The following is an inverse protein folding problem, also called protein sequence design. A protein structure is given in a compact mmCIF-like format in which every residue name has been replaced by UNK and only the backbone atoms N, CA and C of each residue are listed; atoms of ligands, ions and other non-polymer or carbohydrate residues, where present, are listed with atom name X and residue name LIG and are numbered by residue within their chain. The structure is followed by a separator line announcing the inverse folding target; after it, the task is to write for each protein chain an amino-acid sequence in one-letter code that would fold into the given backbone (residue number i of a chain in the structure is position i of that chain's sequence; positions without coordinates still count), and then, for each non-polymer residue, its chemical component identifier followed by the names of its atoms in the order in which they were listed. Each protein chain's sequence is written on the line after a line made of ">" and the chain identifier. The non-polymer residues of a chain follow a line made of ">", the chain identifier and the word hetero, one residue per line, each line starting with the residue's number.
data_IF_685376866822
#
_entry.id   IF_685376866822
#
_cell.length_a   1.000
_cell.length_b   1.000
_cell.length_c   1.000
_cell.angle_alpha   90.00
_cell.angle_beta   90.00
_cell.angle_gamma   90.00
#
_symmetry.space_group_name_H-M   'P 1'
#
loop_
_entity.id
_entity.type
_entity.pdbx_description
1 polymer ?
#
# COMPACT_ATOMS: atom_id res chain seq x y z
N UNK A 1 -0.78 30.92 19.46
CA UNK A 1 -1.48 29.39 20.08
C UNK A 1 -1.07 28.06 18.98
N UNK A 2 -0.07 27.61 19.32
CA UNK A 2 0.29 26.53 18.42
C UNK A 2 -0.49 25.61 18.67
N UNK A 3 -1.34 25.37 17.91
CA UNK A 3 -2.36 24.03 17.97
C UNK A 3 -1.51 22.91 18.25
N UNK A 4 -1.33 22.21 19.54
CA UNK A 4 -0.57 20.57 19.73
C UNK A 4 -1.14 19.91 18.18
N UNK A 5 -0.44 19.56 17.16
CA UNK A 5 -0.39 18.85 16.40
C UNK A 5 -1.09 17.45 16.85
N UNK A 6 -2.56 17.03 16.67
CA UNK A 6 -2.41 15.66 17.57
C UNK A 6 -1.89 14.82 16.83
N UNK A 7 -0.87 14.38 17.88
CA UNK A 7 0.06 12.47 17.25
C UNK A 7 -0.60 11.83 16.43
N UNK A 8 -0.89 11.59 15.22
CA UNK A 8 -1.66 10.87 14.40
C UNK A 8 -1.11 9.29 14.80
N UNK A 9 -0.14 8.95 14.91
CA UNK A 9 -0.10 7.59 15.78
C UNK A 9 -1.14 7.02 16.60
N UNK A 10 -1.81 7.89 17.72
CA UNK A 10 -2.83 7.91 18.44
C UNK A 10 -4.01 7.17 18.06
N UNK A 11 -4.20 7.32 16.30
CA UNK A 11 -5.16 6.93 16.33
C UNK A 11 -4.98 5.25 15.32
N UNK A 12 -3.92 5.20 15.52
CA UNK A 12 -3.76 3.50 15.31
C UNK A 12 -3.76 2.62 16.51
N UNK A 13 -4.27 1.44 16.22
CA UNK A 13 -4.16 0.31 17.44
C UNK A 13 -3.43 0.33 17.97
N UNK A 14 -3.51 -0.25 19.37
CA UNK A 14 -2.68 -0.29 20.51
C UNK A 14 -1.59 -0.87 20.19
N UNK A 15 -1.65 -2.41 18.95
CA UNK A 15 -0.37 -2.84 19.12
C UNK A 15 0.72 -2.33 17.69
N UNK A 16 -0.12 -1.51 16.70
CA UNK A 16 0.85 -0.87 16.02
C UNK A 16 1.19 0.19 16.74
N UNK A 17 0.83 0.93 17.63
CA UNK A 17 1.44 2.27 18.61
C UNK A 17 2.54 1.38 19.40
N UNK A 18 2.59 0.44 20.37
CA UNK A 18 3.61 -0.33 20.42
C UNK A 18 4.91 -0.03 19.69
N UNK A 19 4.71 -0.58 18.56
CA UNK A 19 5.94 -0.89 17.41
C UNK A 19 6.00 0.21 16.84
N UNK A 20 5.51 1.20 16.99
CA UNK A 20 6.06 2.65 15.85
C UNK A 20 6.82 3.50 17.29
N UNK A 21 6.62 3.06 18.62
CA UNK A 21 7.00 3.57 19.68
C UNK A 21 8.42 2.61 19.98
N UNK A 22 8.96 0.97 19.97
CA UNK A 22 9.61 0.13 19.52
C UNK A 22 10.79 0.62 18.71
N UNK A 23 9.89 0.88 17.31
CA UNK A 23 10.82 1.09 16.39
C UNK A 23 11.43 2.69 16.55
N UNK A 24 10.95 3.50 17.54
CA UNK A 24 12.03 4.46 18.21
C UNK A 24 11.95 5.59 17.13
N UNK A 25 10.23 5.77 16.18
CA UNK A 25 9.19 7.00 15.57
C UNK A 25 9.08 7.85 16.44
N UNK A 26 9.86 8.66 16.78
CA UNK A 26 9.23 9.47 18.17
C UNK A 26 8.12 11.17 18.23
N UNK A 27 7.93 11.12 16.77
CA UNK A 27 7.38 12.02 16.00
C UNK A 27 6.56 11.75 14.21
N UNK A 28 5.71 11.49 13.92
CA UNK A 28 4.91 11.66 12.98
C UNK A 28 5.27 12.31 11.37
N UNK A 29 6.12 11.86 10.78
CA UNK A 29 6.30 12.74 9.66
C UNK A 29 5.36 13.40 8.84
N UNK A 30 5.50 14.80 7.99
CA UNK A 30 4.78 15.40 7.15
C UNK A 30 3.34 14.03 6.58
N UNK A 31 4.24 13.55 5.60
CA UNK A 31 3.28 12.30 4.98
C UNK A 31 2.36 11.80 5.73
N UNK A 32 2.96 11.18 6.63
CA UNK A 32 2.35 10.37 7.83
C UNK A 32 1.23 11.27 8.77
N UNK A 33 1.22 12.54 9.01
CA UNK A 33 0.25 13.45 9.61
C UNK A 33 -0.53 14.06 8.83
N UNK A 34 -0.84 13.57 7.82
CA UNK A 34 -1.33 14.15 6.38
C UNK A 34 -2.13 12.90 5.87
N UNK A 35 -1.62 11.70 5.75
CA UNK A 35 -1.85 10.57 4.86
C UNK A 35 -2.70 9.57 5.72
N UNK A 36 -2.52 9.27 7.25
CA UNK A 36 -2.86 8.13 7.89
C UNK A 36 -4.09 8.36 8.47
N UNK A 37 -5.07 9.67 8.74
CA UNK A 37 -5.98 10.06 9.22
C UNK A 37 -6.81 9.74 8.10
N UNK A 38 -6.74 10.04 6.86
CA UNK A 38 -7.38 9.89 5.79
C UNK A 38 -7.73 8.12 5.19
N UNK A 39 -6.56 7.67 5.68
CA UNK A 39 -6.57 6.19 5.60
C UNK A 39 -7.39 5.43 6.34
N UNK A 40 -7.61 5.91 7.72
CA UNK A 40 -8.46 5.33 8.19
C UNK A 40 -10.15 5.80 8.23
N UNK A 41 -10.02 6.66 7.47
CA UNK A 41 -11.56 7.38 7.00
C UNK A 41 -11.99 6.29 5.91
N UNK A 42 -11.36 5.54 5.26
CA UNK A 42 -11.38 4.59 4.55
C UNK A 42 -11.46 5.32 2.71
N UNK A 43 -11.23 6.80 3.36
CA UNK A 43 -10.50 7.03 1.73
C UNK A 43 -9.61 6.50 0.46
N UNK A 44 -9.60 6.27 -0.49
CA UNK A 44 -8.77 6.33 -1.55
C UNK A 44 -7.74 7.81 -1.35
N UNK A 45 -6.59 7.46 -1.34
CA UNK A 45 -5.62 8.28 -1.08
C UNK A 45 -4.33 8.15 -2.34
N UNK A 46 -4.29 9.61 -2.61
CA UNK A 46 -2.86 9.74 -3.30
C UNK A 46 -1.37 10.45 -2.64
N UNK A 47 -1.23 9.74 -2.10
CA UNK A 47 0.32 10.12 -1.26
C UNK A 47 2.01 10.99 -2.54
N UNK A 48 1.82 11.85 -2.47
CA UNK A 48 2.93 12.47 -3.39
C UNK A 48 3.96 13.23 -2.32
N UNK A 49 5.03 12.67 -2.13
CA UNK A 49 6.21 12.92 -1.05
C UNK A 49 7.60 12.71 -1.38
N UNK A 50 8.78 13.29 -1.26
CA UNK A 50 9.47 12.75 -1.82
C UNK A 50 10.44 11.12 -1.32
N UNK A 51 11.32 10.99 -1.75
CA UNK A 51 11.69 9.28 -1.20
C UNK A 51 12.44 9.66 0.40
N UNK A 52 12.31 8.52 0.95
CA UNK A 52 12.90 8.47 2.42
C UNK A 52 12.29 9.59 3.58
N UNK A 53 10.83 10.02 3.23
CA UNK A 53 10.20 10.74 3.63
C UNK A 53 9.31 10.09 4.78
N UNK A 54 9.22 8.35 4.50
CA UNK A 54 8.32 7.72 5.20
C UNK A 54 6.70 7.69 4.98
N UNK A 55 6.63 7.63 3.20
CA UNK A 55 5.75 6.79 2.72
C UNK A 55 5.53 5.82 2.86
N UNK A 56 6.06 4.96 3.06
CA UNK A 56 5.90 3.37 2.82
C UNK A 56 4.78 3.18 4.66
N UNK A 57 5.68 3.98 5.76
CA UNK A 57 4.68 3.75 6.78
C UNK A 57 3.45 4.41 6.72
N UNK A 58 3.48 5.58 6.22
CA UNK A 58 2.52 6.27 6.10
C UNK A 58 1.07 6.20 5.08
N UNK A 59 1.74 4.84 4.31
CA UNK A 59 0.42 4.30 3.87
C UNK A 59 0.41 2.41 4.74
N UNK A 60 1.56 2.14 5.31
CA UNK A 60 1.54 0.30 5.76
C UNK A 60 0.71 0.71 7.24
N UNK A 61 1.47 1.64 8.05
CA UNK A 61 0.90 1.40 9.29
C UNK A 61 -0.52 1.58 9.58
N UNK A 62 -1.99 2.45 9.06
CA UNK A 62 -3.07 2.51 8.97
C UNK A 62 -3.49 1.01 8.38
N UNK A 63 -3.01 0.82 7.42
CA UNK A 63 -3.41 -0.78 7.06
C UNK A 63 -3.48 -1.82 7.69
N UNK A 64 -2.13 -2.10 8.48
CA UNK A 64 -2.06 -2.79 9.18
C UNK A 64 -3.11 -2.55 10.67
N UNK A 65 -3.50 -1.15 10.48
CA UNK A 65 -4.44 -1.06 12.07
C UNK A 65 -5.78 -1.39 11.71
N UNK A 66 -6.14 -1.10 10.48
CA UNK A 66 -7.64 -1.89 9.86
C UNK A 66 -7.38 -3.44 9.87
N UNK A 67 -6.35 -3.69 9.33
CA UNK A 67 -6.46 -5.40 8.92
C UNK A 67 -6.42 -6.23 10.45
N UNK A 68 -5.91 -5.91 11.61
CA UNK A 68 -6.06 -6.15 12.79
C UNK A 68 -7.48 -6.44 13.35
N UNK A 69 -8.26 -5.21 13.13
CA UNK A 69 -9.54 -4.91 13.18
C UNK A 69 -10.28 -5.92 12.37
N UNK A 70 -9.36 -5.96 10.80
CA UNK A 70 -10.64 -6.53 10.03
C UNK A 70 -11.18 -8.48 10.92
N UNK A 71 -12.21 -9.13 10.35
CA UNK A 71 -12.41 -10.11 10.61
C UNK A 71 -11.45 -11.11 10.28
N UNK A 72 -10.85 -12.47 11.21
CA UNK A 72 -10.21 -13.34 10.49
C UNK A 72 -10.89 -14.70 9.85
N UNK A 73 -10.70 -13.73 8.63
CA UNK A 73 -10.88 -15.05 7.74
C UNK A 73 -9.73 -14.76 6.76
N UNK A 74 -9.88 -16.52 6.36
CA UNK A 74 -8.48 -17.10 5.19
C UNK A 74 -9.09 -16.19 3.65
N UNK A 75 -7.52 -15.39 2.95
CA UNK A 75 -7.44 -15.11 2.05
C UNK A 75 -6.69 -13.76 2.19
N UNK A 76 -6.86 -13.34 0.86
CA UNK A 76 -5.58 -11.82 0.95
C UNK A 76 -6.08 -10.87 0.74
N UNK A 77 -6.34 -9.89 2.01
CA UNK A 77 -7.09 -8.88 2.76
C UNK A 77 -6.31 -7.33 1.96
N UNK A 78 -4.66 -7.63 1.82
CA UNK A 78 -4.20 -6.85 1.03
C UNK A 78 -3.61 -7.28 0.10
N UNK A 79 -3.17 -6.33 -1.25
CA UNK A 79 -2.32 -6.02 -2.02
C UNK A 79 -1.23 -4.95 -1.85
N UNK A 80 0.17 -5.43 -1.75
CA UNK A 80 0.83 -4.32 -2.02
C UNK A 80 2.18 -4.35 -3.54
N UNK A 81 1.42 -3.68 -4.31
CA UNK A 81 1.55 -3.73 -5.86
C UNK A 81 2.89 -2.53 -5.72
N UNK A 82 4.36 -2.84 -6.50
CA UNK A 82 5.45 -2.25 -6.79
C UNK A 82 5.95 -3.02 -7.81
N UNK A 83 6.78 -1.61 -8.82
CA UNK A 83 7.60 -1.80 -9.53
C UNK A 83 8.45 -3.36 -9.07
N UNK A 84 9.12 -4.31 -10.05
CA UNK A 84 10.25 -5.07 -9.90
C UNK A 84 11.78 -4.78 -8.86
N UNK A 85 12.19 -3.54 -9.63
CA UNK A 85 13.48 -2.86 -9.13
C UNK A 85 13.11 -2.10 -7.92
N UNK A 86 12.34 -1.66 -7.42
CA UNK A 86 11.40 -1.43 -6.35
C UNK A 86 11.26 -2.10 -5.09
N UNK A 87 10.79 -3.53 -5.34
CA UNK A 87 10.80 -4.81 -4.53
C UNK A 87 12.27 -5.24 -4.10
N UNK A 88 13.29 -4.24 -3.33
CA UNK A 88 14.39 -4.19 -3.03
C UNK A 88 14.48 -5.01 -1.37
N UNK A 89 15.68 -5.31 -1.18
CA UNK A 89 15.98 -6.45 -0.01
C UNK A 89 15.13 -4.96 1.58
N UNK A 90 15.82 -3.60 1.22
CA UNK A 90 15.16 -2.83 2.64
C UNK A 90 13.50 -2.82 2.33
N UNK A 91 13.30 -2.91 1.24
CA UNK A 91 11.77 -2.93 1.68
C UNK A 91 10.90 -3.59 1.97
N UNK A 92 11.57 -5.28 1.99
CA UNK A 92 11.22 -6.35 2.14
C UNK A 92 11.19 -6.37 3.62
N UNK A 93 12.37 -6.22 4.11
CA UNK A 93 12.89 -6.74 5.67
C UNK A 93 12.24 -5.38 6.52
N UNK A 94 12.00 -3.98 5.76
CA UNK A 94 10.91 -3.49 6.67
C UNK A 94 9.14 -3.64 6.57
N UNK A 95 9.12 -4.41 5.82
CA UNK A 95 7.47 -4.49 5.96
C UNK A 95 7.34 -5.80 6.77
N UNK A 96 8.35 -7.14 6.34
CA UNK A 96 8.53 -8.23 7.24
C UNK A 96 8.59 -7.90 8.44
N UNK A 97 9.57 -6.90 8.93
CA UNK A 97 9.64 -6.61 10.44
C UNK A 97 8.22 -6.17 11.13
N UNK A 98 7.21 -5.50 10.24
CA UNK A 98 5.74 -5.17 11.17
C UNK A 98 4.76 -6.12 11.30
N UNK A 99 4.74 -6.87 10.21
CA UNK A 99 4.13 -7.87 10.11
C UNK A 99 4.18 -9.01 10.92
N UNK A 100 5.63 -9.69 11.02
CA UNK A 100 5.69 -10.64 12.30
C UNK A 100 5.96 -10.15 13.40
N UNK A 101 5.86 -9.11 13.90
CA UNK A 101 5.74 -8.36 15.26
C UNK A 101 3.76 -8.60 15.93
N UNK A 102 3.46 -8.46 14.41
CA UNK A 102 2.00 -8.13 14.25
C UNK A 102 1.15 -9.75 14.29
N UNK A 103 1.91 -10.93 14.18
CA UNK A 103 1.61 -11.84 13.91
C UNK A 103 0.63 -11.63 12.49
N UNK A 104 1.26 -11.12 11.26
CA UNK A 104 0.26 -10.98 10.25
C UNK A 104 0.93 -11.76 8.82
N UNK A 105 0.79 -13.02 8.22
CA UNK A 105 1.46 -13.84 7.11
C UNK A 105 1.59 -12.59 6.05
N UNK A 106 2.97 -12.38 5.94
CA UNK A 106 3.45 -11.84 3.91
C UNK A 106 3.79 -12.61 3.68
N UNK A 107 3.77 -12.58 2.43
CA UNK A 107 4.12 -13.22 1.00
C UNK A 107 4.97 -12.74 -0.11
N UNK A 108 5.65 -12.72 -0.47
CA UNK A 108 6.20 -12.01 -1.84
C UNK A 108 5.96 -12.64 -3.34
N UNK A 109 5.26 -12.59 -4.22
CA UNK A 109 5.45 -13.48 -5.40
C UNK A 109 5.60 -12.15 -6.56
N UNK A 110 6.73 -12.58 -7.38
CA UNK A 110 6.97 -12.11 -8.64
C UNK A 110 7.46 -13.14 -9.32
N UNK A 111 7.99 -13.04 -11.07
CA UNK A 111 8.51 -13.93 -11.76
C UNK A 111 9.06 -14.44 -11.47
N UNK A 112 10.53 -15.00 -10.51
CA UNK A 112 11.35 -15.62 -9.93
C UNK A 112 11.09 -16.39 -8.98
N UNK A 113 9.54 -16.23 -8.21
CA UNK A 113 9.17 -17.22 -7.20
C UNK A 113 8.95 -18.31 -7.12
N UNK A 114 9.83 -19.28 -7.20
CA UNK A 114 10.01 -20.70 -6.91
C UNK A 114 8.55 -21.45 -7.11
N UNK A 115 8.49 -22.22 -7.68
CA UNK A 115 7.03 -22.88 -7.64
C UNK A 115 6.58 -23.69 -6.83
N UNK A 116 7.42 -24.30 -5.93
CA UNK A 116 7.47 -24.83 -4.15
C UNK A 116 6.21 -23.56 -3.40
N UNK A 117 6.92 -22.55 -4.00
CA UNK A 117 6.10 -21.24 -2.62
C UNK A 117 5.41 -20.85 -3.15
N UNK A 118 5.31 -20.85 -4.79
CA UNK A 118 3.49 -20.50 -5.56
C UNK A 118 2.54 -21.48 -4.96
N UNK A 119 2.77 -22.75 -4.88
CA UNK A 119 2.19 -23.62 -4.28
C UNK A 119 1.52 -23.52 -2.68
N UNK A 120 2.73 -23.24 -2.31
CA UNK A 120 2.24 -23.02 -0.97
C UNK A 120 1.17 -21.64 -0.55
N UNK A 121 1.64 -20.75 -1.08
CA UNK A 121 0.93 -19.59 -1.14
C UNK A 121 -0.71 -19.73 -1.92
N UNK A 122 -0.60 -20.39 -2.86
CA UNK A 122 -1.97 -20.95 -3.01
C UNK A 122 -2.94 -21.79 -2.03
N UNK A 123 -2.17 -22.90 -1.15
CA UNK A 123 -2.47 -23.68 -0.16
C UNK A 123 -3.62 -23.16 0.83
N UNK A 124 -1.83 -21.96 1.36
CA UNK A 124 -2.02 -21.24 2.47
C UNK A 124 -1.94 -19.80 2.01
N UNK A 125 -2.81 -18.77 1.86
CA UNK A 125 -2.96 -17.28 1.41
C UNK A 125 -2.03 -16.67 2.14
N UNK A 126 -1.51 -15.54 2.53
CA UNK A 126 -0.94 -14.94 3.18
C UNK A 126 -1.68 -13.56 3.37
N UNK A 127 -2.25 -13.03 4.24
CA UNK A 127 -2.85 -12.21 4.16
C UNK A 127 -2.74 -10.78 3.76
N UNK A 128 -1.19 -10.47 3.38
CA UNK A 128 -0.70 -9.45 3.09
C UNK A 128 0.03 -10.00 0.97
N UNK A 129 -0.56 -10.20 0.27
CA UNK A 129 0.70 -10.61 -0.52
C UNK A 129 1.14 -9.19 -1.65
N UNK A 130 2.59 -9.17 -1.38
CA UNK A 130 3.44 -7.82 -2.23
C UNK A 130 3.55 -8.56 -3.74
N UNK A 131 3.42 -7.99 -4.80
CA UNK A 131 3.70 -8.45 -6.14
C UNK A 131 4.06 -7.49 -6.77
N UNK A 132 4.25 -7.66 -8.40
CA UNK A 132 4.45 -6.79 -9.47
C UNK A 132 3.04 -6.40 -10.57
N UNK A 133 2.84 -5.58 -11.03
CA UNK A 133 1.83 -5.19 -11.87
C UNK A 133 1.60 -6.59 -12.49
N UNK A 134 3.10 -7.13 -13.48
CA UNK A 134 2.94 -8.06 -14.29
C UNK A 134 2.27 -9.70 -13.44
N UNK A 135 2.97 -10.22 -12.45
CA UNK A 135 2.88 -11.12 -12.01
C UNK A 135 1.36 -10.93 -11.27
N UNK A 136 0.71 -9.92 -11.06
CA UNK A 136 -1.16 -9.63 -10.63
C UNK A 136 -1.96 -10.35 -11.79
N UNK A 137 -1.16 -10.19 -13.08
CA UNK A 137 -1.90 -10.78 -14.01
C UNK A 137 -1.89 -12.23 -14.43
N UNK A 138 -0.89 -12.88 -14.14
CA UNK A 138 -0.52 -14.34 -13.88
C UNK A 138 -1.65 -15.02 -12.61
N UNK A 139 -1.51 -13.61 -11.67
CA UNK A 139 -2.34 -14.45 -10.73
C UNK A 139 -3.39 -14.44 -10.44
N UNK A 140 -4.19 -13.57 -11.76
CA UNK A 140 -5.46 -13.54 -12.35
C UNK A 140 -6.28 -14.74 -13.18
N UNK A 141 -4.86 -15.29 -14.12
CA UNK A 141 -4.92 -16.22 -14.95
C UNK A 141 -5.02 -17.81 -13.75
N UNK A 142 -4.61 -17.60 -12.65
CA UNK A 142 -4.71 -18.66 -11.78
C UNK A 142 -5.72 -18.78 -10.79
N UNK A 143 -6.26 -20.39 -11.09
CA UNK A 143 -7.78 -20.31 -10.62
C UNK A 143 -7.66 -20.79 -8.89
N UNK A 144 -6.31 -21.21 -8.45
CA UNK A 144 -6.38 -21.37 -6.93
C UNK A 144 -5.85 -19.78 -5.78
N UNK A 145 -4.71 -18.87 -6.28
CA UNK A 145 -4.59 -17.91 -5.96
C UNK A 145 -5.85 -16.67 -6.30
N UNK A 146 -6.43 -17.02 -7.63
CA UNK A 146 -7.20 -15.69 -7.38
C UNK A 146 -8.70 -16.20 -6.52
N UNK A 147 -8.97 -16.85 -6.01
CA UNK A 147 -9.96 -17.08 -5.08
C UNK A 147 -9.74 -16.97 -4.04
N UNK A 148 -8.75 -16.44 -3.29
CA UNK A 148 -7.99 -15.57 -1.67
C UNK A 148 -8.23 -14.39 -2.49
N UNK A 149 -8.50 -13.69 -3.56
CA UNK A 149 -8.54 -11.90 -3.64
C UNK A 149 -9.85 -12.02 -3.29
N UNK A 150 -11.60 -13.07 -2.85
CA UNK A 150 -12.46 -12.60 -2.56
C UNK A 150 -12.14 -11.78 -1.25
N UNK A 151 -11.56 -12.01 -0.17
CA UNK A 151 -11.28 -10.89 1.07
C UNK A 151 -10.79 -9.64 1.00
N UNK A 152 -9.98 -9.36 -0.65
CA UNK A 152 -9.33 -7.76 -0.51
C UNK A 152 -10.08 -6.74 0.00
N UNK A 153 -9.60 -5.93 0.66
CA UNK A 153 -10.22 -5.26 0.99
C UNK A 153 -9.26 -3.63 1.32
N UNK A 154 -8.02 -3.76 0.99
CA UNK A 154 -6.58 -2.83 0.41
C UNK A 154 -6.01 -2.77 -0.67
N UNK A 155 -5.52 -2.16 -1.08
CA UNK A 155 -4.61 -1.92 -2.69
C UNK A 155 -3.43 -0.65 -2.23
N UNK A 156 -2.48 -1.09 -2.23
CA UNK A 156 -1.07 -0.07 -1.75
C UNK A 156 -0.47 -0.34 -2.71
N UNK A 157 -0.16 0.68 -4.23
CA UNK A 157 0.61 0.56 -5.05
C UNK A 157 1.31 2.09 -4.92
N UNK A 158 2.83 1.34 -4.89
CA UNK A 158 4.14 2.17 -4.13
C UNK A 158 4.41 2.45 -5.80
N UNK A 159 5.06 3.25 -5.81
CA UNK A 159 5.88 4.24 -7.00
C UNK A 159 4.85 3.97 -8.31
N UNK A 160 3.44 4.96 -7.90
CA UNK A 160 2.92 4.87 -8.89
C UNK A 160 3.33 6.08 -9.93
N UNK A 161 3.82 6.86 -10.24
CA UNK A 161 3.92 7.42 -11.31
C UNK A 161 4.80 6.73 -12.54
N UNK A 162 5.76 5.52 -12.31
CA UNK A 162 6.27 4.63 -13.12
C UNK A 162 5.35 4.06 -13.58
N UNK A 163 3.78 3.76 -13.11
CA UNK A 163 3.32 3.28 -13.87
C UNK A 163 1.96 3.74 -14.65
N UNK A 164 1.71 4.96 -14.11
CA UNK A 164 0.42 5.65 -15.11
C UNK A 164 0.39 5.93 -16.23
N UNK A 165 1.35 6.37 -17.08
CA UNK A 165 2.11 6.53 -18.27
C UNK A 165 2.47 5.34 -19.35
N UNK A 166 2.03 4.07 -18.59
CA UNK A 166 2.75 3.13 -19.30
C UNK A 166 1.77 1.91 -19.67
N UNK A 167 2.47 1.10 -20.27
CA UNK A 167 1.61 0.10 -21.10
C UNK A 167 1.45 -1.08 -19.63
N UNK A 168 2.40 -0.90 -19.11
CA UNK A 168 2.34 -1.75 -17.53
C UNK A 168 1.14 -1.36 -16.57
N UNK A 169 0.92 -0.10 -16.59
CA UNK A 169 -0.04 0.70 -15.51
C UNK A 169 -1.40 0.42 -16.55
N UNK A 170 -1.41 0.25 -17.57
CA UNK A 170 -2.66 -0.05 -18.10
C UNK A 170 -3.22 -1.34 -18.21
N UNK A 171 -1.85 -2.35 -17.97
CA UNK A 171 -2.68 -3.51 -17.54
C UNK A 171 -2.71 -4.20 -16.42
N UNK A 172 -2.14 -2.98 -15.32
CA UNK A 172 -2.83 -2.92 -13.73
C UNK A 172 -3.99 -2.47 -13.53
N UNK A 173 -4.80 -1.69 -14.57
CA UNK A 173 -5.94 -1.06 -14.13
C UNK A 173 -6.65 -2.26 -14.67
N UNK A 174 -6.42 -2.62 -15.88
CA UNK A 174 -7.65 -3.72 -16.17
C UNK A 174 -7.60 -4.80 -15.25
N UNK A 175 -6.49 -5.23 -14.64
CA UNK A 175 -6.09 -6.12 -13.53
C UNK A 175 -7.23 -5.77 -12.01
N UNK A 176 -7.21 -4.88 -12.00
CA UNK A 176 -8.00 -4.03 -10.76
C UNK A 176 -9.56 -4.03 -11.17
N UNK A 177 -9.97 -3.61 -12.30
CA UNK A 177 -11.45 -3.69 -12.49
C UNK A 177 -11.83 -4.68 -12.82
N UNK A 178 -10.57 -6.25 -12.80
CA UNK A 178 -11.23 -7.67 -13.37
C UNK A 178 -11.06 -8.05 -11.61
N UNK A 179 -10.28 -7.63 -10.77
CA UNK A 179 -10.71 -8.20 -9.49
C UNK A 179 -11.63 -7.41 -8.79
N UNK A 180 -12.18 -6.01 -9.13
CA UNK A 180 -13.35 -5.66 -8.45
C UNK A 180 -14.72 -6.26 -9.39
N UNK A 181 -14.68 -7.11 -10.50
CA UNK A 181 -15.50 -7.60 -10.92
C UNK A 181 -15.52 -9.32 -10.42
N UNK A 182 -14.33 -9.36 -10.04
CA UNK A 182 -14.30 -11.02 -9.50
C UNK A 182 -14.98 -10.91 -7.87
N UNK A 183 -14.86 -9.81 -6.75
CA UNK A 183 -15.48 -9.55 -5.77
C UNK A 183 -16.94 -8.97 -5.37
N UNK A 184 -17.38 -8.24 -6.85
CA UNK A 184 -18.56 -7.67 -6.69
C UNK A 184 -18.52 -6.37 -5.87
N UNK A 185 -17.52 -5.97 -5.38
CA UNK A 185 -17.32 -4.42 -4.45
C UNK A 185 -16.42 -4.11 -4.70
N UNK A 186 -15.74 -2.94 -3.92
CA UNK A 186 -14.77 -1.93 -4.28
C UNK A 186 -13.92 -2.30 -3.23
N UNK A 187 -12.51 -1.99 -3.01
CA UNK A 187 -12.12 -1.75 -2.60
C UNK A 187 -10.92 -0.77 -1.92
N UNK A 188 -10.49 -0.32 -0.68
CA UNK A 188 -9.70 0.77 -0.80
C UNK A 188 -8.25 0.95 -1.33
N UNK A 189 -7.86 2.19 -2.11
CA UNK A 189 -6.84 2.46 -2.92
C UNK A 189 -6.06 3.19 -2.04
N UNK A 190 -4.37 3.29 -2.00
CA UNK A 190 -3.85 3.92 -1.57
C UNK A 190 -2.37 4.26 -2.68
N UNK A 191 -1.93 5.20 -2.97
CA UNK A 191 -1.32 5.16 -4.61
C UNK A 191 0.05 6.27 -3.36
N UNK A 192 1.29 5.58 -3.86
CA UNK A 192 2.72 6.26 -3.26
C UNK A 192 3.44 6.58 -4.66
N UNK A 193 3.72 7.91 -4.64
CA UNK A 193 4.67 8.23 -5.64
C UNK A 193 5.84 9.53 -5.07
N UNK A 194 6.43 9.06 -5.59
CA UNK A 194 7.63 10.20 -6.40
C UNK A 194 6.75 11.59 -6.49
N UNK A 195 7.91 12.97 -6.68
CA UNK A 195 6.85 14.18 -6.83
C UNK A 195 6.88 13.99 -8.60
N UNK A 196 5.30 14.32 -8.65
CA UNK A 196 5.11 14.25 -10.04
C UNK A 196 4.65 15.65 -10.50
N UNK A 197 4.67 15.72 -12.09
CA UNK A 197 3.73 16.49 -12.79
C UNK A 197 2.38 17.01 -12.62
N UNK A 198 1.76 15.92 -12.70
CA UNK A 198 0.50 16.10 -12.87
C UNK A 198 -0.25 15.10 -12.36
N UNK A 199 -0.76 15.43 -10.37
CA UNK A 199 -1.12 14.26 -9.89
C UNK A 199 -2.75 14.03 -10.16
N UNK A 200 -3.44 15.04 -10.74
CA UNK A 200 -4.56 14.69 -11.28
C UNK A 200 -4.67 13.40 -12.19
N UNK A 201 -4.12 13.25 -12.96
CA UNK A 201 -4.11 11.83 -13.86
C UNK A 201 -3.52 10.82 -13.40
N UNK A 202 -2.40 11.02 -12.49
CA UNK A 202 -2.00 9.74 -11.46
C UNK A 202 -2.99 9.43 -10.61
N UNK A 203 -3.87 10.48 -10.73
CA UNK A 203 -5.36 9.91 -9.27
C UNK A 203 -6.07 9.36 -10.11
N UNK A 204 -6.39 9.73 -10.92
CA UNK A 204 -7.38 9.61 -12.00
C UNK A 204 -6.98 7.57 -12.60
N UNK A 205 -5.69 7.76 -12.69
CA UNK A 205 -4.98 6.32 -12.86
C UNK A 205 -5.30 5.38 -11.67
N UNK A 206 -5.31 6.09 -10.49
CA UNK A 206 -4.91 5.35 -9.22
C UNK A 206 -6.74 4.59 -9.12
N UNK A 207 -7.46 5.29 -8.95
CA UNK A 207 -9.27 4.85 -8.92
C UNK A 207 -10.06 4.88 -9.86
N UNK A 208 -9.65 5.32 -11.22
CA UNK A 208 -10.94 5.41 -12.54
C UNK A 208 -11.10 6.50 -12.37
N UNK A 209 -12.48 6.68 -13.24
CA UNK A 209 -13.32 7.90 -13.54
C UNK A 209 -14.20 8.35 -12.29
N UNK A 210 -14.89 7.34 -11.97
CA UNK A 210 -15.98 7.52 -11.20
C UNK A 210 -16.00 7.30 -9.71
N UNK A 211 -14.45 7.24 -9.28
CA UNK A 211 -14.34 7.33 -7.73
C UNK A 211 -13.49 8.41 -7.41
N UNK A 212 -13.84 8.98 -5.94
CA UNK A 212 -12.99 9.77 -5.57
C UNK A 212 -11.72 9.60 -4.97
N UNK A 213 -10.85 10.04 -4.92
CA UNK A 213 -9.56 10.56 -4.71
C UNK A 213 -9.15 11.79 -3.51
N UNK A 214 -8.36 11.56 -2.37
CA UNK A 214 -7.66 12.60 -1.90
C UNK A 214 -6.07 12.54 -2.43
N UNK A 215 -5.87 13.92 -2.77
CA UNK A 215 -4.17 13.99 -3.34
C UNK A 215 -3.66 14.82 -1.85
N UNK A 216 -2.82 14.18 -1.36
CA UNK A 216 -1.80 14.91 0.12
C UNK A 216 -0.26 15.13 -1.05
N UNK A 217 0.04 16.34 -0.78
CA UNK A 217 1.25 16.56 -1.19
C UNK A 217 1.97 17.11 -0.29
N UNK A 218 3.03 16.59 -0.40
CA UNK A 218 4.57 16.90 0.48
C UNK A 218 5.22 17.86 -0.13
N UNK A 219 5.41 19.51 -0.05
CA UNK A 219 6.28 19.93 -0.69
C UNK A 219 7.92 19.93 -0.12
N UNK A 220 8.80 19.99 -0.49
CA UNK A 220 9.71 20.22 -0.33
C UNK A 220 10.00 22.05 0.47
N UNK A 221 10.24 21.87 1.52
CA UNK A 221 10.50 23.05 1.86
C UNK A 221 12.27 23.55 1.46
N UNK A 222 12.35 24.04 0.39
CA UNK A 222 13.46 24.81 0.14
C UNK A 222 14.67 25.24 1.23
N UNK A 223 15.47 24.84 2.40
CA UNK A 223 16.23 25.27 2.90
C UNK A 223 16.56 26.27 2.02
N UNK A 224 16.29 28.31 2.19
CA UNK A 224 17.02 28.71 1.54
C UNK A 224 18.88 28.46 2.11
N UNK A 225 19.44 27.58 1.32
CA UNK A 225 21.20 27.78 1.45
C UNK A 225 21.09 29.53 0.67
N UNK A 226 21.14 30.63 1.81
CA UNK A 226 21.64 31.73 1.91
C UNK A 226 23.41 31.34 1.93
N UNK A 227 24.00 31.67 0.74
CA UNK A 227 25.55 31.53 1.05
C UNK A 227 26.11 33.07 2.06
#
# INVERSE_FOLDING_TARGET
>A
MQEASENVFELLVKPVRRLVEQKGFPKPTEPQQMTIPRILEGKNVLLISPTATGKTEAAFLPVLSMLLQAPREPGIKVLYITPLRALNRDLMERLEWWCNNLDIKLAVRHGDTELKERTRQSRSPPEILITTPETLQAVLSGWLLRQHLQSLKWVVIDEVHELADSKRGSQLSLALERIRGLIGRDFQMIGLSATIGSPEKVAQFLVGKDRSVEITRVRFRSYDYRP
#
